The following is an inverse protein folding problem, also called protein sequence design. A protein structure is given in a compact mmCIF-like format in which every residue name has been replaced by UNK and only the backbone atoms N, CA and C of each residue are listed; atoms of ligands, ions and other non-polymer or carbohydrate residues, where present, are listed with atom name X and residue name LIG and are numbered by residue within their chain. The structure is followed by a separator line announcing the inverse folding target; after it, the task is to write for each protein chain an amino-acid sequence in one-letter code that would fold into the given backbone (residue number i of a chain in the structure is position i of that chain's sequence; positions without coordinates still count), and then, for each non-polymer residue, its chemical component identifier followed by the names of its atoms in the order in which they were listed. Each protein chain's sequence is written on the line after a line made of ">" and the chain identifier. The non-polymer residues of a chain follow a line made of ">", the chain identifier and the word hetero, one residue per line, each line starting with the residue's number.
data_IF_960888503462
#
_entry.id   IF_960888503462
#
_cell.length_a   1.000
_cell.length_b   1.000
_cell.length_c   1.000
_cell.angle_alpha   90.00
_cell.angle_beta   90.00
_cell.angle_gamma   90.00
#
_symmetry.space_group_name_H-M   'P 1'
#
loop_
_entity.id
_entity.type
_entity.pdbx_description
1 polymer ?
#
# COMPACT_ATOMS: atom_id res chain seq x y z
N UNK A 1 -25.15 12.27 0.78
CA UNK A 1 -23.96 13.27 0.14
C UNK A 1 -23.37 12.98 -0.40
N UNK A 2 -23.17 13.88 -1.67
CA UNK A 2 -21.91 13.37 -2.94
C UNK A 2 -20.76 13.90 -2.24
N UNK A 3 -19.49 13.76 -2.97
CA UNK A 3 -18.60 14.18 -2.98
C UNK A 3 -18.11 15.33 -3.59
N UNK A 4 -17.20 16.20 -3.33
CA UNK A 4 -17.03 17.49 -4.02
C UNK A 4 -15.98 17.67 -4.31
N UNK A 5 -15.25 17.81 -5.42
CA UNK A 5 -13.61 18.08 -5.58
C UNK A 5 -13.62 19.69 -6.20
N UNK A 6 -13.36 19.80 -5.90
CA UNK A 6 -12.78 21.85 -6.78
C UNK A 6 -14.07 22.24 -7.18
N UNK A 7 -14.83 22.22 -6.01
CA UNK A 7 -16.47 22.77 -6.24
C UNK A 7 -17.56 22.43 -7.35
N UNK A 8 -16.77 20.73 -7.66
CA UNK A 8 -17.84 20.28 -8.94
C UNK A 8 -17.87 18.55 -7.79
N UNK A 9 -19.49 17.86 -7.94
CA UNK A 9 -19.64 16.93 -7.63
C UNK A 9 -18.49 15.37 -8.33
N UNK A 10 -18.06 14.84 -7.68
CA UNK A 10 -17.09 14.00 -7.85
C UNK A 10 -17.64 12.61 -7.68
N UNK A 11 -17.66 12.00 -8.70
CA UNK A 11 -18.05 10.33 -8.75
C UNK A 11 -16.91 9.69 -8.85
N UNK A 12 -16.95 8.12 -7.85
CA UNK A 12 -16.09 7.91 -8.09
C UNK A 12 -15.42 6.62 -8.90
N UNK A 13 -14.50 6.76 -9.99
CA UNK A 13 -14.70 5.70 -10.66
C UNK A 13 -12.79 5.35 -10.40
N UNK A 14 -12.62 4.42 -10.05
CA UNK A 14 -11.16 3.92 -9.32
C UNK A 14 -10.92 2.54 -9.10
N UNK A 15 -9.53 2.34 -8.97
CA UNK A 15 -8.65 1.01 -9.29
C UNK A 15 -8.05 0.79 -8.26
N UNK A 16 -8.16 -0.24 -7.39
CA UNK A 16 -7.20 -0.94 -6.52
C UNK A 16 -5.90 -1.06 -7.21
N UNK A 17 -4.46 -0.04 -6.95
CA UNK A 17 -3.55 -0.14 -6.90
C UNK A 17 -2.41 -0.27 -6.03
N UNK A 18 -2.40 -1.42 -5.13
CA UNK A 18 -2.00 -1.30 -3.72
C UNK A 18 -0.30 -0.74 -3.52
N UNK A 19 0.48 -1.59 -5.12
CA UNK A 19 1.97 -1.64 -4.94
C UNK A 19 2.74 -0.28 -5.51
N UNK A 20 1.57 0.60 -5.62
CA UNK A 20 1.99 1.83 -6.59
C UNK A 20 2.92 2.65 -5.79
N UNK A 21 2.65 2.66 -4.48
CA UNK A 21 4.05 4.11 -3.62
C UNK A 21 5.35 2.78 -3.80
N UNK A 22 5.34 1.21 -3.84
CA UNK A 22 6.52 0.23 -3.86
C UNK A 22 7.24 0.70 -5.22
N UNK A 23 7.03 0.86 -6.56
CA UNK A 23 7.27 1.39 -7.81
C UNK A 23 8.22 2.24 -7.73
N UNK A 24 7.24 3.51 -7.25
CA UNK A 24 7.63 4.61 -6.97
C UNK A 24 9.12 4.79 -6.32
N UNK A 25 9.50 3.93 -5.36
CA UNK A 25 10.83 4.12 -4.97
C UNK A 25 11.96 4.11 -5.66
N UNK A 26 13.39 4.61 -5.48
CA UNK A 26 14.15 5.17 -6.53
C UNK A 26 15.43 3.84 -6.12
N UNK A 27 15.94 2.96 -5.32
CA UNK A 27 17.01 2.16 -5.00
C UNK A 27 16.50 0.76 -4.35
N UNK A 28 15.09 0.84 -4.07
CA UNK A 28 14.54 -0.08 -4.06
C UNK A 28 14.43 -1.34 -4.94
N UNK A 29 14.08 -2.67 -4.18
CA UNK A 29 14.10 -3.70 -5.65
C UNK A 29 12.63 -3.85 -6.37
N UNK A 30 11.68 -2.66 -5.70
CA UNK A 30 10.47 -3.29 -6.25
C UNK A 30 10.46 -1.95 -6.87
N UNK A 31 11.53 -1.06 -7.10
CA UNK A 31 11.94 0.20 -8.18
C UNK A 31 11.04 -0.03 -9.96
N UNK A 32 10.14 0.74 -10.28
CA UNK A 32 9.87 1.10 -11.81
C UNK A 32 8.98 1.83 -11.97
N UNK A 33 9.68 3.14 -11.57
CA UNK A 33 8.81 4.46 -12.06
C UNK A 33 8.69 4.59 -13.51
N UNK A 34 9.22 4.13 -14.70
CA UNK A 34 8.43 4.01 -16.00
C UNK A 34 7.42 3.22 -15.68
N UNK A 35 6.97 1.87 -15.53
CA UNK A 35 6.14 0.92 -14.99
C UNK A 35 4.54 1.46 -14.73
N UNK A 36 5.19 2.58 -13.72
CA UNK A 36 4.16 2.82 -12.89
C UNK A 36 3.80 4.23 -13.57
N UNK A 37 4.58 4.99 -14.51
CA UNK A 37 3.77 6.37 -15.37
C UNK A 37 2.91 5.63 -16.17
N UNK A 38 3.42 4.44 -17.10
CA UNK A 38 2.97 4.16 -17.88
C UNK A 38 1.44 3.36 -17.52
N UNK A 39 1.31 2.85 -16.25
CA UNK A 39 -0.04 2.20 -16.08
C UNK A 39 -0.91 3.36 -15.56
N UNK A 40 -0.57 4.24 -14.53
CA UNK A 40 -1.48 5.71 -14.98
C UNK A 40 -1.45 6.28 -16.28
N UNK A 41 -0.85 6.24 -16.80
CA UNK A 41 -1.27 6.57 -17.98
C UNK A 41 -2.78 6.31 -18.50
N UNK A 42 -2.39 4.45 -18.67
CA UNK A 42 -3.22 3.90 -19.08
C UNK A 42 -4.86 3.88 -18.39
N UNK A 43 -4.74 4.01 -16.85
CA UNK A 43 -5.84 4.21 -15.91
C UNK A 43 -6.48 5.28 -15.98
N UNK A 44 -5.26 6.21 -16.96
CA UNK A 44 -6.23 7.73 -17.12
C UNK A 44 -6.88 8.01 -18.30
N UNK A 45 -6.85 7.44 -19.33
CA UNK A 45 -6.67 7.14 -20.80
C UNK A 45 -8.34 5.97 -20.47
N UNK A 46 -8.64 5.08 -19.49
CA UNK A 46 -10.30 4.64 -19.06
C UNK A 46 -10.87 5.58 -18.56
N UNK A 47 -10.58 6.83 -18.09
CA UNK A 47 -11.42 7.30 -17.51
C UNK A 47 -11.49 7.15 -16.09
N UNK A 48 -10.48 5.91 -15.36
CA UNK A 48 -10.13 6.17 -13.83
C UNK A 48 -9.10 7.47 -13.71
N UNK A 49 -10.50 7.73 -12.29
CA UNK A 49 -9.14 8.96 -11.75
C UNK A 49 -9.00 8.73 -10.44
N UNK A 50 -9.27 7.98 -9.33
CA UNK A 50 -9.32 7.31 -8.21
C UNK A 50 -7.73 6.17 -8.07
N UNK A 51 -7.15 5.88 -7.52
CA UNK A 51 -6.63 4.61 -7.00
C UNK A 51 -6.76 4.62 -5.47
N UNK A 52 -6.94 3.24 -5.17
CA UNK A 52 -6.61 3.03 -3.97
C UNK A 52 -5.26 2.61 -3.95
N UNK A 53 -4.28 2.86 -2.64
CA UNK A 53 -3.27 2.33 -2.38
C UNK A 53 -2.64 1.73 -1.31
N UNK A 54 -1.66 1.39 -0.90
CA UNK A 54 -1.30 0.68 0.18
C UNK A 54 0.11 1.77 0.53
N UNK A 55 -0.46 2.61 1.80
CA UNK A 55 0.86 3.63 2.57
C UNK A 55 1.28 3.41 3.72
N UNK A 56 1.06 1.89 4.27
CA UNK A 56 1.59 0.89 5.33
C UNK A 56 2.18 -0.42 4.65
N UNK A 57 2.78 -0.57 5.33
CA UNK A 57 3.74 -2.50 5.34
C UNK A 57 4.70 -2.37 6.48
N UNK A 58 4.45 -3.61 7.12
CA UNK A 58 5.30 -3.52 7.89
C UNK A 58 6.19 -4.99 8.09
N UNK A 59 7.31 -4.85 8.40
CA UNK A 59 8.74 -6.01 8.35
C UNK A 59 8.07 -6.84 9.33
N UNK A 60 8.95 -8.49 9.73
CA UNK A 60 10.82 -7.99 9.07
C UNK A 60 10.22 -8.34 8.08
N UNK A 61 11.59 -7.96 7.19
CA UNK A 61 11.66 -7.85 5.33
C UNK A 61 11.49 -9.81 4.93
N UNK A 62 12.29 -10.19 6.12
CA UNK A 62 11.94 -11.81 5.46
C UNK A 62 11.11 -12.64 6.41
N UNK A 63 9.74 -12.38 6.33
CA UNK A 63 8.95 -12.61 7.22
C UNK A 63 7.96 -13.22 5.91
N UNK A 64 7.19 -14.33 5.79
CA UNK A 64 6.59 -15.20 4.36
C UNK A 64 5.35 -14.60 4.33
N UNK A 65 4.48 -14.49 2.94
CA UNK A 65 3.71 -13.36 2.69
C UNK A 65 3.09 -12.41 2.80
N UNK A 66 4.23 -11.43 2.54
CA UNK A 66 4.31 -9.94 2.84
C UNK A 66 4.82 -9.22 1.57
N UNK A 67 4.57 -7.90 1.64
CA UNK A 67 5.23 -7.15 0.88
C UNK A 67 6.44 -6.75 0.85
N UNK A 68 7.39 -6.88 0.64
CA UNK A 68 8.88 -6.88 0.46
C UNK A 68 9.64 -6.11 -0.73
N UNK A 69 10.54 -5.11 -0.32
CA UNK A 69 10.72 -4.62 1.69
C UNK A 69 9.65 -3.18 1.52
N UNK A 70 9.53 -3.81 3.23
CA UNK A 70 8.10 -3.44 3.34
C UNK A 70 8.59 -1.65 4.02
N UNK A 71 7.73 -0.73 3.76
CA UNK A 71 8.01 0.71 4.50
C UNK A 71 8.36 0.61 5.72
N UNK A 72 7.67 -0.47 6.55
CA UNK A 72 8.46 -0.05 8.25
C UNK A 72 9.04 -1.12 8.60
N UNK A 73 10.44 -1.62 8.20
CA UNK A 73 11.18 -2.87 8.69
C UNK A 73 10.73 -3.08 9.98
N UNK A 74 10.89 -2.40 11.12
CA UNK A 74 10.98 -2.25 12.79
C UNK A 74 10.11 -1.29 13.11
N UNK A 75 9.41 -1.55 14.70
CA UNK A 75 8.60 -1.03 15.05
C UNK A 75 9.25 0.54 15.50
N UNK A 76 8.62 1.42 14.87
CA UNK A 76 9.15 2.70 14.91
C UNK A 76 10.29 3.32 13.87
N UNK A 77 10.84 2.54 12.50
CA UNK A 77 12.05 2.29 11.99
C UNK A 77 11.15 2.56 10.51
N UNK A 78 11.16 3.39 9.51
CA UNK A 78 10.94 3.58 8.56
C UNK A 78 12.23 3.40 7.13
N UNK A 79 11.81 2.91 6.32
CA UNK A 79 12.45 3.10 4.91
C UNK A 79 11.98 4.22 4.32
N UNK A 80 13.05 5.22 4.19
CA UNK A 80 13.18 6.30 3.85
C UNK A 80 12.38 6.40 2.60
N UNK A 81 13.24 5.54 1.41
CA UNK A 81 13.49 4.87 -0.20
C UNK A 81 11.66 4.63 -0.53
N UNK A 82 11.08 4.27 0.32
CA UNK A 82 9.74 3.61 -0.11
C UNK A 82 9.05 5.06 0.50
N UNK A 83 8.71 5.60 1.70
CA UNK A 83 8.58 6.41 1.96
C UNK A 83 8.45 8.02 0.74
N UNK A 84 10.18 7.84 0.01
CA UNK A 84 9.98 8.97 -0.73
C UNK A 84 9.04 8.05 -2.46
N UNK A 85 8.74 6.84 -2.43
CA UNK A 85 8.16 6.46 -3.60
C UNK A 85 6.73 6.73 -3.58
N UNK A 86 6.16 6.99 -2.33
CA UNK A 86 4.47 7.61 -1.92
C UNK A 86 4.62 8.84 -2.39
N UNK A 87 5.66 9.55 -2.38
CA UNK A 87 5.56 10.81 -2.67
C UNK A 87 6.14 11.08 -3.99
N UNK A 88 6.60 10.25 -4.88
CA UNK A 88 7.13 10.51 -6.64
C UNK A 88 5.09 9.63 -7.28
N UNK A 89 4.62 9.31 -6.11
CA UNK A 89 3.35 8.14 -6.66
C UNK A 89 2.34 9.61 -6.50
N UNK A 90 2.42 10.56 -5.15
CA UNK A 90 1.17 11.33 -5.46
C UNK A 90 1.65 12.24 -6.74
N UNK A 91 2.84 12.89 -6.73
CA UNK A 91 3.42 14.01 -7.57
C UNK A 91 2.76 13.34 -9.01
N UNK A 92 2.81 12.03 -9.75
CA UNK A 92 2.14 11.65 -10.47
C UNK A 92 1.02 11.63 -10.43
N UNK A 93 0.25 11.38 -9.48
CA UNK A 93 -1.15 11.15 -9.67
C UNK A 93 -1.60 12.87 -10.38
N UNK A 94 -1.17 13.67 -9.27
CA UNK A 94 -1.42 14.69 -9.32
C UNK A 94 -1.40 16.12 -10.92
N UNK A 95 -0.47 15.60 -11.30
CA UNK A 95 0.08 15.68 -12.42
C UNK A 95 -1.01 15.59 -13.37
N UNK A 96 -1.60 14.50 -13.33
CA UNK A 96 -2.87 13.85 -14.35
C UNK A 96 -4.28 13.89 -13.77
N UNK A 97 -4.02 14.80 -13.26
CA UNK A 97 -5.89 14.89 -11.91
C UNK A 97 -6.39 13.76 -11.82
N UNK A 98 -5.80 12.70 -11.16
CA UNK A 98 -5.50 11.61 -10.01
C UNK A 98 -6.18 12.07 -8.98
N UNK A 99 -6.93 11.38 -7.88
CA UNK A 99 -6.60 11.02 -7.15
C UNK A 99 -6.50 9.59 -5.93
N UNK A 100 -6.34 9.91 -4.41
CA UNK A 100 -5.99 8.71 -3.98
C UNK A 100 -6.63 8.70 -2.15
N UNK A 101 -6.61 7.00 -2.71
CA UNK A 101 -7.02 6.85 -1.29
C UNK A 101 -6.24 6.25 -0.63
N UNK A 102 -5.24 6.89 0.94
CA UNK A 102 -4.14 5.96 0.90
C UNK A 102 -4.73 5.25 2.41
N UNK A 103 -4.46 3.70 2.06
CA UNK A 103 -4.33 2.73 3.16
C UNK A 103 -3.72 2.90 4.39
N UNK A 104 -3.85 3.32 5.22
CA UNK A 104 -2.81 3.47 6.62
C UNK A 104 -2.59 2.23 7.44
N UNK A 105 -3.45 0.84 7.50
CA UNK A 105 -2.79 -0.55 7.87
C UNK A 105 -3.61 -1.44 7.21
N UNK A 106 -3.24 -2.60 7.58
CA UNK A 106 -4.51 -3.75 6.91
C UNK A 106 -4.65 -4.90 8.16
N UNK A 107 -6.03 -4.92 8.15
CA UNK A 107 -5.95 -6.42 8.85
C UNK A 107 -5.43 -7.92 8.66
N UNK A 108 -5.33 -7.76 7.18
CA UNK A 108 -4.48 -8.93 6.40
C UNK A 108 -2.80 -8.97 6.66
N UNK A 109 -2.40 -10.26 6.73
CA UNK A 109 -0.32 -10.12 6.75
C UNK A 109 0.27 -9.65 5.40
N UNK A 110 -0.91 -9.65 4.09
CA UNK A 110 0.46 -9.41 2.88
C UNK A 110 1.00 -7.94 3.28
N UNK A 111 0.52 -7.07 3.94
CA UNK A 111 1.47 -5.84 4.40
C UNK A 111 2.39 -6.09 6.04
N UNK A 112 2.31 -7.02 6.40
CA UNK A 112 1.94 -7.09 7.75
C UNK A 112 0.84 -6.92 8.54
N UNK A 113 0.83 -5.74 8.24
CA UNK A 113 -1.00 -5.51 9.48
C UNK A 113 -1.06 -5.48 10.99
N UNK A 114 -2.28 -5.35 11.06
CA UNK A 114 -2.41 -5.81 12.57
C UNK A 114 -1.97 -6.40 13.41
N UNK A 115 -1.27 -7.72 12.60
CA UNK A 115 -1.10 -9.39 13.51
C UNK A 115 0.68 -8.51 13.76
N UNK A 116 1.16 -7.77 12.65
CA UNK A 116 2.59 -7.49 12.63
C UNK A 116 2.78 -6.49 14.58
N UNK A 117 1.44 -5.79 14.07
CA UNK A 117 1.60 -4.64 15.45
C UNK A 117 1.17 -5.28 16.74
N UNK A 118 0.25 -6.42 16.97
CA UNK A 118 0.61 -6.83 18.21
C UNK A 118 1.53 -8.00 18.49
N UNK A 119 2.61 -8.33 17.11
CA UNK A 119 3.69 -9.10 17.76
C UNK A 119 4.79 -8.09 17.93
N UNK A 120 4.78 -7.07 17.61
CA UNK A 120 5.76 -6.16 18.38
C UNK A 120 5.59 -5.91 19.44
N UNK A 121 4.28 -5.25 19.94
CA UNK A 121 3.55 -5.14 21.41
C UNK A 121 3.97 -6.13 22.44
N UNK A 122 3.89 -7.73 21.29
CA UNK A 122 3.81 -8.90 22.88
C UNK A 122 4.09 -9.73 22.60
N UNK A 123 5.46 -9.65 21.42
CA UNK A 123 6.38 -10.76 20.78
C UNK A 123 5.38 -12.22 20.57
N UNK A 124 4.13 -12.50 20.98
CA UNK A 124 3.09 -13.20 20.50
C UNK A 124 3.40 -13.70 18.84
N UNK A 125 3.57 -14.80 18.50
CA UNK A 125 3.53 -15.05 16.97
C UNK A 125 2.38 -14.78 16.20
N UNK A 126 2.49 -14.19 15.31
CA UNK A 126 1.65 -13.74 14.14
C UNK A 126 0.60 -15.02 13.69
N UNK A 127 -0.25 -15.23 14.09
CA UNK A 127 -1.36 -16.15 13.49
C UNK A 127 -1.74 -16.41 11.92
N UNK A 128 -1.06 -16.89 11.33
CA UNK A 128 -1.00 -16.65 9.93
C UNK A 128 -2.49 -17.58 9.43
N UNK A 129 -3.28 -16.76 8.70
CA UNK A 129 -4.28 -17.59 8.12
C UNK A 129 -4.07 -18.58 6.90
N UNK A 130 -4.65 -19.44 6.54
CA UNK A 130 -4.13 -20.67 5.72
C UNK A 130 -4.26 -20.07 4.19
N UNK A 131 -2.36 -21.07 3.70
CA UNK A 131 -2.02 -22.30 3.77
C UNK A 131 -1.43 -22.39 4.62
N UNK A 132 -1.25 -21.70 5.85
CA UNK A 132 -0.05 -21.57 7.23
C UNK A 132 -0.23 -22.93 7.75
N UNK A 133 0.15 -23.60 8.13
CA UNK A 133 0.18 -24.75 9.25
C UNK A 133 -0.72 -24.16 10.15
N UNK A 134 -1.80 -24.98 10.33
CA UNK A 134 -2.75 -24.37 11.56
C UNK A 134 -3.49 -23.43 11.27
N UNK A 135 -3.31 -22.69 10.03
CA UNK A 135 -3.66 -21.26 10.00
C UNK A 135 -5.08 -21.21 10.13
N UNK A 136 -5.97 -20.16 10.94
CA UNK A 136 -7.02 -20.34 11.06
C UNK A 136 -7.69 -18.42 10.85
N UNK A 137 -8.56 -18.42 9.61
CA UNK A 137 -9.21 -16.96 9.68
C UNK A 137 -10.18 -16.21 10.67
N UNK A 138 -10.41 -17.18 12.09
CA UNK A 138 -11.03 -16.48 13.02
C UNK A 138 -10.61 -16.22 14.31
N UNK A 139 -9.00 -16.84 14.39
CA UNK A 139 -8.56 -16.73 15.36
C UNK A 139 -8.52 -15.32 16.21
N UNK A 140 -8.09 -14.19 15.18
CA UNK A 140 -7.73 -13.02 15.19
C UNK A 140 -8.61 -11.82 14.43
N UNK A 141 -10.13 -12.20 13.79
CA UNK A 141 -10.55 -11.43 13.71
C UNK A 141 -11.68 -10.56 14.65
#
# INVERSE_FOLDING_TARGET
>A
QDFMLRGHPHRYVGANMWYAAFLGCEACATSDRPRLQKELDHLRSLGIKHVRVMAASEGPNNAPWRVTPSLQPEEGVFDEDIARGLDYLLQQLEARDMVATLTLNNMWPWSGGFGQYVHWATAEPIPYPPPAVNGSWDTYQ
#
